data_IF_784596562883
#
_entry.id   IF_784596562883
#
_cell.length_a   1.000
_cell.length_b   1.000
_cell.length_c   1.000
_cell.angle_alpha   90.00
_cell.angle_beta   90.00
_cell.angle_gamma   90.00
#
_symmetry.space_group_name_H-M   'P 1'
#
loop_
_entity.id
_entity.type
_entity.pdbx_description
1 polymer ?
#
# COMPACT_ATOMS: atom_id res chain seq x y z
N UNK A 1 24.23 7.54 4.36
CA UNK A 1 23.19 8.49 3.89
C UNK A 1 21.77 7.96 4.25
N UNK A 2 21.35 6.91 4.23
CA UNK A 2 20.09 6.18 4.78
C UNK A 2 19.33 6.98 5.95
N UNK A 3 20.41 7.05 6.74
CA UNK A 3 20.13 7.75 8.29
C UNK A 3 19.61 9.20 8.00
N UNK A 4 20.29 10.30 7.13
CA UNK A 4 20.06 11.02 6.88
C UNK A 4 18.41 11.75 6.50
N UNK A 5 17.83 11.17 5.69
CA UNK A 5 16.51 11.35 5.11
C UNK A 5 15.62 10.52 6.00
N UNK A 6 15.71 9.66 7.30
CA UNK A 6 15.10 9.04 7.93
C UNK A 6 15.10 10.51 8.98
N UNK A 7 16.28 10.99 9.68
CA UNK A 7 16.02 11.62 10.34
C UNK A 7 15.20 13.30 9.73
N UNK A 8 15.89 13.97 8.16
CA UNK A 8 14.51 15.12 8.03
C UNK A 8 13.27 14.50 7.64
N UNK A 9 12.64 13.29 7.73
CA UNK A 9 11.44 13.39 7.46
C UNK A 9 10.83 13.11 8.99
N UNK A 10 12.34 12.85 9.94
CA UNK A 10 11.41 13.37 11.72
C UNK A 10 11.71 14.30 12.23
N UNK A 11 12.27 15.46 11.59
CA UNK A 11 12.37 16.63 11.66
C UNK A 11 11.31 17.58 10.99
N UNK A 12 10.17 17.42 10.54
CA UNK A 12 9.22 18.19 10.09
C UNK A 12 7.95 17.37 10.94
N UNK A 13 7.23 17.95 11.81
CA UNK A 13 6.35 17.41 13.02
C UNK A 13 4.89 17.54 11.89
N UNK A 14 5.08 16.31 11.34
CA UNK A 14 3.96 15.81 10.35
C UNK A 14 2.31 15.87 11.18
N UNK A 15 2.58 16.14 12.56
CA UNK A 15 1.37 15.90 13.39
C UNK A 15 1.04 17.27 13.84
N UNK A 16 1.99 18.20 13.34
CA UNK A 16 1.41 19.97 13.29
C UNK A 16 0.63 19.95 12.42
N UNK A 17 0.36 19.49 10.82
CA UNK A 17 -0.81 19.72 10.40
C UNK A 17 -1.27 18.18 9.97
N UNK A 18 -2.38 17.47 10.48
CA UNK A 18 -3.57 16.97 10.67
C UNK A 18 -4.26 16.90 8.98
N UNK A 19 -4.56 17.74 8.61
CA UNK A 19 -5.67 18.04 7.82
C UNK A 19 -4.63 17.92 6.37
N UNK A 20 -4.06 18.64 6.25
CA UNK A 20 -2.64 18.30 5.01
C UNK A 20 -2.22 16.82 4.42
N UNK A 21 -1.83 16.24 5.89
CA UNK A 21 -1.20 14.90 6.18
C UNK A 21 -2.48 14.21 5.43
N UNK A 22 -3.54 14.29 6.20
CA UNK A 22 -4.71 13.71 5.77
C UNK A 22 -5.29 13.61 4.13
N UNK A 23 -5.20 14.88 3.69
CA UNK A 23 -5.43 15.26 2.16
C UNK A 23 -3.90 14.50 1.35
N UNK A 24 -3.29 14.80 1.75
CA UNK A 24 -1.92 14.07 1.17
C UNK A 24 -1.97 13.00 0.84
N UNK A 25 -2.01 12.10 2.23
CA UNK A 25 -2.59 10.60 2.14
C UNK A 25 -3.73 10.28 1.13
N UNK A 26 -5.00 10.80 1.35
CA UNK A 26 -5.89 10.36 0.28
C UNK A 26 -6.16 10.96 -1.16
N UNK A 27 -5.18 11.67 -1.37
CA UNK A 27 -4.84 12.38 -2.79
C UNK A 27 -3.49 10.76 -2.96
N UNK A 28 -3.03 10.58 -2.48
CA UNK A 28 -1.80 9.37 -3.14
C UNK A 28 -2.31 8.22 -2.95
N UNK A 29 -3.85 7.62 -2.27
CA UNK A 29 -4.15 6.32 -2.27
C UNK A 29 -4.85 6.67 -3.50
N UNK A 30 -5.57 7.68 -3.68
CA UNK A 30 -6.55 8.00 -5.14
C UNK A 30 -5.58 7.62 -6.15
N UNK A 31 -4.27 8.38 -6.16
CA UNK A 31 -3.66 8.24 -7.23
C UNK A 31 -2.77 6.65 -7.88
N UNK A 32 -2.40 6.12 -6.64
CA UNK A 32 -2.41 4.72 -6.49
C UNK A 32 -3.24 4.03 -7.50
N UNK A 33 -5.11 3.87 -7.05
CA UNK A 33 -5.90 3.44 -7.91
C UNK A 33 -6.01 3.56 -9.07
N UNK A 34 -5.75 5.03 -9.37
CA UNK A 34 -5.72 5.42 -10.87
C UNK A 34 -4.30 4.57 -11.54
N UNK A 35 -3.47 4.72 -10.98
CA UNK A 35 -2.03 3.82 -11.67
C UNK A 35 -2.43 3.04 -11.96
N UNK A 36 -2.33 1.77 -11.08
CA UNK A 36 -2.86 0.07 -10.88
C UNK A 36 -3.79 -0.24 -11.69
N UNK A 37 -4.98 0.97 -12.11
CA UNK A 37 -5.91 0.63 -12.99
C UNK A 37 -5.63 0.45 -14.44
N UNK A 38 -4.97 1.37 -14.63
CA UNK A 38 -4.13 2.06 -16.01
C UNK A 38 -3.63 0.85 -17.16
N UNK A 39 -3.38 -0.32 -16.43
CA UNK A 39 -2.57 -1.16 -17.03
C UNK A 39 -2.45 -2.50 -16.66
N UNK A 40 -3.57 -2.62 -15.67
CA UNK A 40 -4.02 -3.91 -14.71
C UNK A 40 -3.60 -5.15 -14.57
N UNK A 41 -3.90 -5.47 -16.10
CA UNK A 41 -3.38 -7.18 -16.61
C UNK A 41 -2.15 -6.94 -16.89
N UNK A 42 -1.60 -5.90 -17.27
CA UNK A 42 -0.25 -6.02 -18.09
C UNK A 42 0.89 -5.96 -16.58
N UNK A 43 0.11 -5.22 -15.73
CA UNK A 43 1.40 -5.10 -14.24
C UNK A 43 0.91 -5.87 -13.50
N UNK A 44 -0.14 -6.12 -13.28
CA UNK A 44 -0.28 -7.42 -12.29
C UNK A 44 -0.89 -8.85 -12.80
N UNK A 45 -0.15 -9.82 -13.13
CA UNK A 45 -0.53 -11.06 -13.70
C UNK A 45 -1.74 -11.50 -12.42
N UNK A 46 -2.25 -12.76 -12.92
CA UNK A 46 -2.81 -13.30 -12.49
C UNK A 46 -2.58 -13.76 -10.63
N UNK A 47 -1.06 -14.34 -11.03
CA UNK A 47 -0.78 -15.09 -9.28
C UNK A 47 -0.13 -13.82 -8.69
N UNK A 48 0.41 -12.37 -9.28
CA UNK A 48 0.66 -11.60 -8.95
C UNK A 48 -0.64 -10.98 -7.68
N UNK A 49 -2.03 -10.81 -8.18
CA UNK A 49 -3.32 -10.39 -8.08
C UNK A 49 -3.57 -11.22 -6.54
N UNK A 50 -3.47 -12.66 -7.15
CA UNK A 50 -3.57 -13.57 -5.94
C UNK A 50 -2.96 -13.27 -5.03
N UNK A 51 -1.54 -13.02 -4.94
CA UNK A 51 -0.64 -12.95 -3.23
C UNK A 51 -0.97 -11.74 -2.80
N UNK A 52 -0.91 -10.50 -3.58
CA UNK A 52 -1.31 -9.46 -2.99
C UNK A 52 -3.41 -9.64 -2.43
N UNK A 53 -3.98 -10.29 -3.18
CA UNK A 53 -4.96 -10.59 -2.33
C UNK A 53 -5.50 -11.37 -0.97
N UNK A 54 -4.11 -12.30 -1.06
CA UNK A 54 -4.05 -13.24 -0.04
C UNK A 54 -3.24 -12.45 1.60
N UNK A 55 -2.46 -11.55 0.97
CA UNK A 55 -1.87 -10.51 1.71
C UNK A 55 -2.25 -10.12 3.04
N UNK A 56 -3.58 -9.40 2.05
CA UNK A 56 -4.63 -8.88 2.74
C UNK A 56 -6.12 -9.39 3.51
N UNK A 57 -6.23 -10.58 2.99
CA UNK A 57 -6.76 -11.53 3.57
C UNK A 57 -8.35 -11.58 2.57
N UNK A 58 -8.41 -11.61 1.89
CA UNK A 58 -9.19 -11.24 0.46
C UNK A 58 -9.15 -12.69 -0.28
N UNK A 59 -7.76 -13.07 -0.20
CA UNK A 59 -7.21 -14.26 -1.39
C UNK A 59 -7.67 -15.91 -0.72
N UNK A 60 -7.79 -16.55 -1.75
CA UNK A 60 -8.31 -17.92 -1.63
C UNK A 60 -7.21 -18.76 -2.10
N UNK A 61 -7.21 -20.60 -2.34
CA UNK A 61 -6.36 -20.67 -3.00
C UNK A 61 -6.43 -21.57 -4.30
N UNK A 62 -8.15 -21.22 -4.36
CA UNK A 62 -8.79 -22.07 -5.87
C UNK A 62 -9.31 -20.54 -6.62
N UNK A 63 -8.82 -19.44 -6.33
CA UNK A 63 -9.06 -17.91 -6.95
C UNK A 63 -8.86 -18.07 -8.55
N UNK A 64 -9.74 -18.30 -9.39
CA UNK A 64 -9.66 -18.29 -10.51
C UNK A 64 -9.12 -16.90 -11.40
N UNK A 65 -8.88 -17.19 -12.33
CA UNK A 65 -8.22 -15.60 -13.04
C UNK A 65 -9.19 -14.57 -13.20
N UNK A 66 -10.72 -14.61 -13.46
CA UNK A 66 -11.35 -13.42 -13.33
C UNK A 66 -12.18 -13.15 -12.31
N UNK A 67 -11.81 -14.12 -11.39
CA UNK A 67 -12.37 -13.70 -9.88
C UNK A 67 -11.29 -12.97 -9.62
N UNK A 68 -9.88 -13.43 -9.44
CA UNK A 68 -8.72 -12.44 -8.96
C UNK A 68 -8.60 -10.62 -9.62
N UNK A 69 -8.89 -10.65 -10.91
CA UNK A 69 -9.15 -9.55 -11.78
C UNK A 69 -10.05 -9.14 -11.06
N UNK A 70 -11.42 -9.76 -10.49
CA UNK A 70 -12.59 -9.02 -10.16
C UNK A 70 -12.49 -8.06 -8.43
N UNK A 71 -11.94 -9.12 -7.50
CA UNK A 71 -11.66 -8.81 -6.24
C UNK A 71 -10.51 -7.75 -6.28
N UNK A 72 -9.53 -7.79 -7.35
CA UNK A 72 -8.22 -6.79 -6.92
C UNK A 72 -8.76 -5.32 -7.54
N UNK A 73 -9.97 -5.35 -8.35
CA UNK A 73 -10.62 -4.20 -8.87
C UNK A 73 -11.22 -3.60 -7.53
N UNK A 74 -12.05 -4.50 -6.95
CA UNK A 74 -12.93 -3.97 -5.47
C UNK A 74 -12.04 -3.54 -4.71
N UNK A 75 -10.55 -4.08 -4.20
CA UNK A 75 -9.54 -4.12 -3.19
C UNK A 75 -8.75 -2.49 -3.58
N UNK A 76 -8.69 -2.18 -4.46
CA UNK A 76 -8.02 -0.87 -5.01
C UNK A 76 -9.17 0.29 -4.65
N UNK A 77 -10.48 0.10 -5.34
CA UNK A 77 -11.73 0.61 -4.74
C UNK A 77 -11.64 1.04 -3.28
N UNK A 78 -11.65 0.00 -2.72
CA UNK A 78 -11.80 0.13 -1.54
C UNK A 78 -11.06 0.50 -0.36
N UNK A 79 -9.24 0.23 -0.41
CA UNK A 79 -8.36 0.89 -0.37
C UNK A 79 -8.76 2.17 -0.30
N UNK A 80 -8.43 2.74 -1.45
CA UNK A 80 -8.39 4.12 -2.05
C UNK A 80 -9.68 5.14 -1.46
N UNK A 81 -11.01 4.34 -0.96
CA UNK A 81 -11.87 4.88 -0.09
C UNK A 81 -11.44 4.78 1.09
N UNK A 82 -10.91 4.38 1.80
CA UNK A 82 -10.75 3.99 3.42
C UNK A 82 -10.51 5.36 4.16
N UNK A 83 -10.51 5.48 5.08
CA UNK A 83 -10.27 6.70 6.06
C UNK A 83 -9.16 7.23 6.06
N UNK A 84 -8.36 8.55 5.68
CA UNK A 84 -7.26 9.60 5.86
C UNK A 84 -7.15 9.81 6.76
N UNK A 85 -7.81 10.42 7.56
CA UNK A 85 -7.66 10.56 9.02
C UNK A 85 -7.12 9.57 10.15
N UNK A 86 -5.78 10.20 10.77
CA UNK A 86 -5.19 9.99 11.38
C UNK A 86 -6.08 8.81 12.84
N UNK A 87 -6.75 9.48 13.47
CA UNK A 87 -7.38 9.14 14.27
C UNK A 87 -8.41 8.25 14.49
N UNK A 88 -9.07 7.79 13.05
CA UNK A 88 -9.82 6.92 12.25
C UNK A 88 -9.17 5.83 11.93
N UNK A 89 -7.79 5.95 11.07
CA UNK A 89 -6.97 4.88 10.91
C UNK A 89 -6.10 4.48 12.30
N UNK A 90 -6.55 4.99 13.13
CA UNK A 90 -6.16 4.14 14.46
C UNK A 90 -7.52 3.26 14.88
N UNK A 91 -8.62 3.45 15.10
CA UNK A 91 -9.63 2.76 15.08
C UNK A 91 -9.89 1.78 14.31
N UNK A 92 -8.79 1.83 13.89
CA UNK A 92 -8.55 0.05 12.68
C UNK A 92 -9.43 0.31 11.38
N UNK A 93 -8.57 0.55 10.20
CA UNK A 93 -8.92 0.13 8.97
C UNK A 93 -8.59 -1.29 8.89
N UNK A 94 -9.69 -1.94 8.64
CA UNK A 94 -9.80 -3.71 8.38
C UNK A 94 -8.61 -3.99 7.87
N UNK A 95 -7.68 -5.30 7.91
CA UNK A 95 -6.99 -5.88 7.43
C UNK A 95 -6.89 -5.75 5.69
N UNK A 96 -7.89 -6.21 5.38
CA UNK A 96 -8.83 -6.50 3.83
C UNK A 96 -8.58 -4.97 3.15
N UNK A 97 -8.25 -3.96 3.78
CA UNK A 97 -8.18 -2.52 2.70
C UNK A 97 -6.92 -1.78 3.30
N UNK A 98 -6.02 -2.61 3.40
CA UNK A 98 -4.72 -2.09 3.88
C UNK A 98 -3.63 -2.06 2.76
N UNK A 99 -2.82 -1.14 2.73
CA UNK A 99 -1.61 -1.01 1.74
C UNK A 99 -1.52 -2.66 1.77
N UNK A 100 -0.24 -2.95 0.65
CA UNK A 100 0.34 -3.75 0.64
C UNK A 100 1.81 -3.84 -0.16
N UNK A 101 2.48 -4.74 -0.42
CA UNK A 101 3.74 -4.45 -1.38
C UNK A 101 3.43 -3.99 -2.72
N UNK A 102 2.74 -4.20 -3.46
CA UNK A 102 1.90 -4.08 -4.76
C UNK A 102 1.61 -2.85 -5.16
N UNK A 103 1.13 -1.86 -3.46
CA UNK A 103 0.36 -0.78 -3.19
C UNK A 103 1.48 0.70 -3.35
N UNK A 104 2.57 -0.14 -2.45
CA UNK A 104 4.25 0.72 -2.41
C UNK A 104 4.76 0.57 -3.59
N UNK A 105 4.81 -0.49 -4.69
CA UNK A 105 5.44 -0.43 -5.80
C UNK A 105 4.55 0.14 -7.09
N UNK A 106 3.32 0.25 -7.14
CA UNK A 106 2.18 1.53 -7.46
C UNK A 106 2.84 3.02 -7.33
N UNK A 107 3.19 3.16 -5.98
CA UNK A 107 3.39 4.65 -5.62
C UNK A 107 4.63 5.07 -5.38
N UNK A 108 5.97 4.23 -5.76
CA UNK A 108 6.88 4.34 -6.42
C UNK A 108 6.87 4.82 -7.99
N UNK A 109 5.88 4.21 -8.46
CA UNK A 109 5.94 4.16 -10.32
C UNK A 109 4.66 5.41 -10.29
N UNK A 110 3.81 5.58 -9.33
CA UNK A 110 3.34 6.78 -9.61
C UNK A 110 4.24 8.50 -9.51
N UNK A 111 4.86 8.38 -8.52
CA UNK A 111 5.65 9.52 -7.63
C UNK A 111 7.18 9.62 -8.41
N UNK A 112 7.53 8.40 -9.70
CA UNK A 112 8.80 8.34 -9.69
C UNK A 112 9.72 8.57 -8.68
N UNK A 113 9.74 7.93 -7.76
CA UNK A 113 10.73 7.92 -6.87
C UNK A 113 10.68 6.58 -6.28
N UNK A 114 11.98 6.25 -6.03
CA UNK A 114 12.48 4.79 -4.87
C UNK A 114 11.63 4.96 -3.67
N UNK A 115 10.80 3.80 -3.31
CA UNK A 115 11.14 3.96 -1.89
C UNK A 115 11.54 2.43 -1.05
N UNK A 116 12.18 2.63 -0.14
CA UNK A 116 13.16 1.54 0.41
C UNK A 116 11.67 1.27 1.78
N UNK A 117 11.75 -0.35 2.07
CA UNK A 117 10.88 -0.28 3.03
C UNK A 117 11.91 -1.47 4.04
N UNK A 118 12.12 -1.17 5.12
CA UNK A 118 12.58 -1.69 6.46
C UNK A 118 11.56 -2.82 7.18
N UNK A 119 11.50 -3.73 6.51
CA UNK A 119 11.34 -4.64 7.21
C UNK A 119 12.11 -5.82 7.96
N UNK A 120 11.16 -6.44 9.38
CA UNK A 120 11.71 -6.77 10.45
C UNK A 120 10.91 -8.63 9.76
N UNK A 121 11.79 -9.72 9.67
CA UNK A 121 11.42 -10.85 9.23
C UNK A 121 10.01 -11.06 10.08
N UNK A 122 8.92 -11.53 9.37
CA UNK A 122 7.84 -12.33 10.56
C UNK A 122 7.84 -13.23 10.86
N UNK A 123 8.91 -14.36 10.78
CA UNK A 123 9.33 -15.15 11.85
C UNK A 123 10.57 -14.62 12.29
N UNK A 124 10.92 -13.80 12.61
CA UNK A 124 12.09 -13.01 13.72
C UNK A 124 13.65 -13.43 13.43
N UNK A 125 13.94 -14.49 12.56
CA UNK A 125 14.73 -15.46 12.25
C UNK A 125 15.90 -14.65 11.74
N UNK A 126 15.49 -13.83 10.96
CA UNK A 126 16.82 -12.84 9.73
C UNK A 126 16.53 -11.39 10.32
N UNK A 127 17.39 -10.76 10.92
CA UNK A 127 17.02 -9.31 11.39
C UNK A 127 16.36 -8.34 10.82
N UNK A 128 16.48 -6.92 10.54
CA UNK A 128 15.96 -5.89 9.89
C UNK A 128 16.35 -6.25 8.41
N UNK A 129 15.72 -5.84 7.72
CA UNK A 129 15.93 -5.68 6.13
C UNK A 129 15.50 -4.82 5.41
N UNK A 130 16.33 -4.46 4.63
CA UNK A 130 15.87 -3.02 3.58
C UNK A 130 15.31 -4.18 2.47
N UNK A 131 14.48 -3.69 1.78
CA UNK A 131 14.24 -3.98 0.56
C UNK A 131 13.41 -3.13 -0.26
#
# INVERSE_FOLDING_TARGET
>A
QATALAQALVDDDLHAYPTHLEEMVATLKRGIRVMALTNLEKQFPHQARREALTEVGRGFPTMSRPNSLKLFRQYLDEYASTTSNVEATLAMVPRKNWGCSDTLMVAANLLQRDIFVLGKDAMGQKGWQCT
#
